data_IF_870213166491
#
_entry.id   IF_870213166491
#
_cell.length_a   1.000
_cell.length_b   1.000
_cell.length_c   1.000
_cell.angle_alpha   90.00
_cell.angle_beta   90.00
_cell.angle_gamma   90.00
#
_symmetry.space_group_name_H-M   'P 1'
#
loop_
_entity.id
_entity.type
_entity.pdbx_description
1 polymer ?
#
# COMPACT_ATOMS: atom_id res chain seq x y z
N UNK A 1 -3.09 31.52 8.82
CA UNK A 1 -3.41 32.47 7.10
C UNK A 1 -4.53 31.65 6.87
N UNK A 2 -5.10 32.35 6.05
CA UNK A 2 -6.55 32.70 5.25
C UNK A 2 -6.23 31.26 3.82
N UNK A 3 -4.96 31.46 3.64
CA UNK A 3 -4.22 29.95 2.55
C UNK A 3 -3.50 29.14 3.41
N UNK A 4 -3.63 29.03 4.77
CA UNK A 4 -3.44 27.46 5.20
C UNK A 4 -4.33 26.28 4.84
N UNK A 5 -3.61 25.30 4.50
CA UNK A 5 -4.39 24.27 4.26
C UNK A 5 -3.59 23.16 5.35
N UNK A 6 -5.11 22.41 5.90
CA UNK A 6 -4.49 21.58 6.89
C UNK A 6 -4.14 20.18 6.12
N UNK A 7 -2.97 19.60 6.39
CA UNK A 7 -1.85 18.66 6.02
C UNK A 7 -2.51 17.39 7.08
N UNK A 8 -3.05 16.18 6.69
CA UNK A 8 -2.61 15.16 7.94
C UNK A 8 -1.80 14.20 7.28
N UNK A 9 -1.75 13.26 8.33
CA UNK A 9 -0.52 12.52 8.12
C UNK A 9 -0.89 11.35 8.26
N UNK A 10 -0.69 9.99 7.55
CA UNK A 10 -0.94 8.92 7.57
C UNK A 10 -0.04 7.63 7.79
N UNK A 11 0.25 7.12 8.19
CA UNK A 11 0.94 5.68 8.39
C UNK A 11 0.05 4.50 7.81
N UNK A 12 0.55 4.01 6.91
CA UNK A 12 0.71 2.75 6.01
C UNK A 12 1.56 1.20 6.11
N UNK A 13 0.65 0.44 6.35
CA UNK A 13 1.35 -1.22 6.79
C UNK A 13 0.82 -2.34 5.46
N UNK A 14 1.30 -2.55 4.52
CA UNK A 14 0.96 -3.46 4.05
C UNK A 14 2.37 -4.70 3.70
N UNK A 15 1.34 -5.63 3.72
CA UNK A 15 2.25 -6.95 4.69
C UNK A 15 1.16 -8.10 3.44
N UNK A 16 1.81 -9.52 3.97
CA UNK A 16 0.61 -10.31 3.10
C UNK A 16 1.68 -11.84 3.16
N UNK A 17 1.21 -12.65 2.43
CA UNK A 17 1.80 -13.94 2.28
C UNK A 17 1.41 -14.15 0.52
N UNK A 18 2.69 -14.48 0.07
CA UNK A 18 3.10 -15.16 -1.30
C UNK A 18 3.21 -16.43 -1.52
N UNK A 19 2.56 -17.04 -2.22
CA UNK A 19 3.17 -18.60 -2.98
C UNK A 19 4.21 -18.75 -3.38
N UNK A 20 5.68 -19.73 -3.13
CA UNK A 20 6.66 -19.64 -3.85
C UNK A 20 6.24 -20.66 -5.45
N UNK A 21 6.42 -20.21 -6.09
CA UNK A 21 6.25 -21.40 -7.50
C UNK A 21 7.51 -21.78 -8.20
N UNK A 22 6.83 -23.00 -8.63
CA UNK A 22 8.33 -23.70 -9.35
C UNK A 22 9.48 -22.88 -10.05
N UNK A 23 8.75 -21.28 -11.02
CA UNK A 23 9.55 -20.82 -11.78
C UNK A 23 10.30 -20.00 -10.80
N UNK A 24 9.86 -19.30 -9.85
CA UNK A 24 10.61 -18.31 -9.36
C UNK A 24 11.47 -19.32 -8.06
N UNK A 25 11.24 -20.63 -7.75
CA UNK A 25 12.91 -21.32 -7.05
C UNK A 25 13.80 -21.45 -7.83
N UNK A 26 13.75 -21.92 -8.97
CA UNK A 26 14.41 -21.56 -10.11
C UNK A 26 14.94 -20.69 -10.80
N UNK A 27 14.37 -19.27 -10.69
CA UNK A 27 15.09 -18.46 -11.06
C UNK A 27 16.27 -17.73 -10.17
N UNK A 28 17.30 -17.51 -11.29
CA UNK A 28 18.17 -16.37 -10.14
C UNK A 28 18.10 -15.29 -9.35
N UNK A 29 16.92 -14.88 -10.10
CA UNK A 29 17.11 -13.21 -9.75
C UNK A 29 15.14 -13.28 -9.44
N UNK A 30 15.01 -12.67 -7.91
CA UNK A 30 13.32 -12.36 -7.94
C UNK A 30 13.81 -10.93 -7.45
N UNK A 31 12.28 -10.09 -7.85
CA UNK A 31 12.16 -8.90 -7.61
C UNK A 31 10.79 -9.08 -6.89
N UNK A 32 10.73 -8.16 -5.97
CA UNK A 32 9.45 -7.66 -5.16
C UNK A 32 9.69 -6.19 -5.98
N UNK A 33 8.07 -5.92 -6.30
CA UNK A 33 8.11 -4.63 -7.01
C UNK A 33 6.53 -3.96 -6.23
N UNK A 34 6.27 -2.84 -6.04
CA UNK A 34 5.31 -2.18 -6.39
C UNK A 34 5.27 -0.74 -6.78
N UNK A 35 3.98 -0.33 -7.69
CA UNK A 35 4.05 1.21 -8.19
C UNK A 35 3.15 2.01 -7.80
N UNK A 36 3.92 3.53 -7.79
CA UNK A 36 3.03 4.21 -7.01
C UNK A 36 3.17 4.90 -7.88
N UNK A 37 1.43 5.36 -8.17
CA UNK A 37 1.39 6.79 -9.20
C UNK A 37 1.47 8.14 -9.36
N UNK A 38 1.35 8.71 -7.86
CA UNK A 38 1.46 9.87 -7.94
C UNK A 38 2.36 9.65 -6.26
N UNK A 39 3.48 10.28 -6.20
CA UNK A 39 4.39 10.28 -4.84
C UNK A 39 4.38 11.07 -3.94
N UNK A 40 3.89 12.50 -5.06
CA UNK A 40 3.41 13.55 -3.94
C UNK A 40 3.00 13.05 -2.65
N UNK A 41 3.72 13.60 -1.57
CA UNK A 41 2.89 13.60 0.21
C UNK A 41 3.73 12.03 0.64
N UNK A 42 4.36 11.40 -0.44
CA UNK A 42 4.93 9.98 -0.30
C UNK A 42 6.02 9.92 0.03
N UNK A 43 5.86 9.25 1.37
CA UNK A 43 7.59 8.67 2.07
C UNK A 43 8.49 7.77 1.60
N UNK A 44 9.66 7.65 1.00
CA UNK A 44 10.38 6.20 0.67
C UNK A 44 10.39 5.52 1.08
N UNK A 45 9.46 4.20 1.10
CA UNK A 45 10.07 3.47 2.35
C UNK A 45 11.74 2.95 2.28
N UNK A 46 12.33 2.50 3.38
CA UNK A 46 13.60 2.18 2.90
C UNK A 46 14.08 0.67 2.77
N UNK A 47 12.95 -0.77 3.18
CA UNK A 47 12.94 -1.50 3.23
C UNK A 47 11.91 -2.12 3.21
N UNK A 48 12.24 -3.61 2.83
CA UNK A 48 11.09 -4.59 2.61
C UNK A 48 11.67 -6.00 3.61
N UNK A 49 10.66 -5.94 4.50
CA UNK A 49 10.76 -7.38 5.20
C UNK A 49 10.24 -8.77 4.12
N UNK A 50 11.15 -9.74 3.76
CA UNK A 50 10.52 -10.81 3.27
C UNK A 50 11.33 -11.86 3.71
N UNK A 51 10.34 -13.27 3.78
CA UNK A 51 10.61 -14.33 4.26
C UNK A 51 11.78 -14.39 5.71
N UNK A 52 11.59 -13.58 6.60
CA UNK A 52 12.37 -13.26 7.66
C UNK A 52 13.71 -12.01 7.69
N UNK A 53 13.91 -11.55 6.10
CA UNK A 53 15.03 -11.00 5.96
C UNK A 53 14.64 -9.67 5.48
N UNK A 54 15.53 -8.90 5.86
CA UNK A 54 15.28 -7.11 5.37
C UNK A 54 16.10 -7.27 4.33
N UNK A 55 15.52 -6.29 2.63
CA UNK A 55 16.02 -6.06 1.43
C UNK A 55 15.97 -4.56 1.65
N UNK A 56 16.91 -3.68 1.09
CA UNK A 56 16.83 -2.62 0.63
C UNK A 56 15.86 -2.57 -0.79
N UNK A 57 14.58 -1.11 -0.75
CA UNK A 57 14.14 -1.12 -1.49
C UNK A 57 14.72 0.47 -2.49
N UNK A 58 14.66 0.05 -3.67
CA UNK A 58 15.53 1.20 -4.36
C UNK A 58 14.13 1.86 -5.34
N UNK A 59 14.24 2.60 -5.51
CA UNK A 59 13.20 3.58 -6.08
C UNK A 59 13.78 3.62 -8.02
N UNK A 60 12.84 3.37 -8.94
CA UNK A 60 13.20 3.46 -10.21
C UNK A 60 11.81 3.82 -10.86
N UNK A 61 12.15 4.90 -11.50
CA UNK A 61 10.85 5.64 -12.02
C UNK A 61 9.68 5.82 -10.88
N UNK A 62 8.57 5.26 -11.01
CA UNK A 62 7.43 4.99 -10.53
C UNK A 62 7.56 3.67 -9.70
N UNK A 63 8.28 3.22 -9.63
CA UNK A 63 8.34 1.97 -9.00
C UNK A 63 9.57 1.46 -7.69
N UNK A 64 9.00 1.07 -6.62
CA UNK A 64 9.84 0.68 -6.19
C UNK A 64 9.97 -0.90 -6.01
N UNK A 65 11.46 -1.30 -5.74
CA UNK A 65 12.27 -2.20 -6.40
C UNK A 65 12.97 -3.10 -4.79
N UNK A 66 13.10 -4.44 -5.25
CA UNK A 66 13.97 -4.99 -3.72
C UNK A 66 14.27 -6.49 -4.88
N UNK A 67 15.69 -6.42 -4.64
CA UNK A 67 15.98 -7.66 -5.09
C UNK A 67 16.03 -8.86 -3.77
N UNK A 68 15.20 -10.14 -4.13
CA UNK A 68 14.78 -10.64 -2.86
C UNK A 68 15.10 -11.84 -2.93
N UNK A 69 15.62 -12.92 -1.77
CA UNK A 69 16.37 -13.97 -1.83
C UNK A 69 14.82 -15.23 -1.21
N UNK A 70 15.00 -15.74 -1.36
CA UNK A 70 14.11 -17.14 -0.22
C UNK A 70 14.84 -17.38 0.50
N UNK A 71 14.45 -17.85 1.67
CA UNK A 71 14.72 -18.48 2.83
C UNK A 71 15.93 -19.86 2.32
N UNK A 72 16.55 -20.23 2.96
CA UNK A 72 17.20 -21.25 2.61
C UNK A 72 16.38 -22.68 2.96
N UNK A 73 16.60 -23.34 1.78
CA UNK A 73 15.52 -24.63 1.94
C UNK A 73 13.76 -24.05 1.70
N UNK A 74 13.73 -23.03 0.89
CA UNK A 74 12.60 -22.80 0.45
C UNK A 74 12.36 -23.60 -0.62
N UNK A 75 10.69 -23.75 -0.85
CA UNK A 75 10.46 -24.90 -2.28
C UNK A 75 8.93 -24.42 -2.54
N UNK A 76 8.55 -24.91 -3.88
CA UNK A 76 7.42 -24.65 -3.90
C UNK A 76 6.62 -25.04 -3.13
N UNK A 77 5.40 -24.26 -3.24
CA UNK A 77 3.93 -24.71 -1.96
C UNK A 77 4.72 -23.79 -0.68
N UNK A 78 5.39 -23.54 -0.43
CA UNK A 78 5.74 -22.63 0.13
C UNK A 78 5.44 -21.46 0.34
N UNK A 79 5.11 -20.35 1.99
CA UNK A 79 4.58 -19.54 1.36
C UNK A 79 5.35 -18.31 2.24
N UNK A 80 5.49 -17.24 1.65
CA UNK A 80 6.38 -16.52 1.99
C UNK A 80 5.68 -15.55 2.86
N UNK A 81 5.89 -14.47 4.04
CA UNK A 81 5.68 -13.31 4.27
C UNK A 81 6.58 -12.42 4.10
N UNK A 82 5.67 -11.00 3.53
CA UNK A 82 6.08 -9.68 3.19
C UNK A 82 5.45 -8.82 4.27
N UNK A 83 6.68 -8.01 4.10
CA UNK A 83 5.98 -6.14 5.03
C UNK A 83 6.64 -5.52 4.60
N UNK A 84 5.84 -4.14 4.59
CA UNK A 84 6.54 -2.51 4.19
C UNK A 84 5.65 -1.67 4.89
N UNK A 85 6.83 -0.63 5.77
CA UNK A 85 5.68 0.65 5.87
C UNK A 85 6.14 1.85 4.94
N UNK A 86 5.06 2.60 5.10
CA UNK A 86 5.34 4.50 4.47
C UNK A 86 4.24 5.11 4.91
N UNK A 87 5.01 6.16 4.77
CA UNK A 87 4.01 7.38 5.32
C UNK A 87 3.61 8.34 3.97
N UNK A 88 2.33 8.66 4.76
CA UNK A 88 1.60 9.92 3.64
C UNK A 88 1.52 11.02 4.23
N UNK A 89 1.79 12.22 3.88
CA UNK A 89 1.43 13.95 4.13
C UNK A 89 0.51 14.30 3.02
N UNK A 90 -0.71 14.52 3.49
CA UNK A 90 -1.65 15.62 2.61
C UNK A 90 -2.34 14.96 1.50
N UNK A 91 -1.95 13.51 1.34
CA UNK A 91 -2.86 13.06 0.00
C UNK A 91 -4.03 13.05 0.20
N UNK A 92 -4.53 13.11 -0.67
CA UNK A 92 -5.95 13.29 -0.83
C UNK A 92 -6.64 12.07 -1.21
N UNK A 93 -5.91 11.16 -1.47
CA UNK A 93 -6.70 9.53 -1.59
C UNK A 93 -5.39 8.50 -2.18
N UNK A 94 -6.12 7.56 -1.18
CA UNK A 94 -5.10 6.02 -1.06
C UNK A 94 -6.01 5.18 -2.47
N UNK A 95 -5.50 4.40 -2.91
CA UNK A 95 -5.96 3.55 -3.44
C UNK A 95 -5.07 1.96 -3.40
N UNK A 96 -5.46 0.98 -3.59
CA UNK A 96 -4.81 -0.04 -3.47
C UNK A 96 -5.25 -1.25 -4.42
N UNK A 97 -4.66 -2.11 -4.95
CA UNK A 97 -4.54 -3.14 -6.40
C UNK A 97 -3.71 -4.08 -5.74
N UNK A 98 -4.26 -5.13 -4.73
CA UNK A 98 -3.56 -6.20 -4.39
C UNK A 98 -3.29 -6.93 -5.42
N UNK A 99 -2.10 -7.87 -4.85
CA UNK A 99 -1.89 -9.14 -5.89
C UNK A 99 -2.84 -10.12 -5.64
N UNK A 100 -2.41 -10.29 -7.01
CA UNK A 100 -3.64 -11.80 -7.11
C UNK A 100 -3.51 -13.02 -6.55
N UNK A 101 -2.45 -13.22 -6.30
CA UNK A 101 -1.43 -14.24 -5.46
C UNK A 101 -1.44 -14.16 -4.00
N UNK A 102 -1.79 -14.98 -3.35
CA UNK A 102 -1.89 -15.07 -1.75
C UNK A 102 -2.89 -14.31 -1.04
N UNK A 103 -2.29 -13.48 0.54
CA UNK A 103 -2.67 -12.61 0.98
C UNK A 103 -2.35 -11.28 1.32
N UNK A 104 -3.09 -10.17 1.29
CA UNK A 104 -2.31 -9.34 0.91
C UNK A 104 -3.64 -8.64 2.38
N UNK A 105 -2.80 -7.35 3.37
CA UNK A 105 -3.34 -6.97 4.15
C UNK A 105 -2.87 -5.53 4.28
N UNK A 106 -3.76 -4.63 4.37
CA UNK A 106 -3.15 -3.32 3.73
C UNK A 106 -3.59 -2.51 5.48
N UNK A 107 -2.97 -1.85 6.17
CA UNK A 107 -3.70 -1.48 7.70
C UNK A 107 -3.12 0.42 7.46
N UNK A 108 -3.95 1.07 7.60
CA UNK A 108 -4.01 2.48 7.81
C UNK A 108 -4.07 3.00 9.06
N UNK A 109 -3.63 4.04 9.22
CA UNK A 109 -3.46 4.85 10.59
C UNK A 109 -3.56 6.14 10.29
N UNK A 110 -4.21 7.14 10.43
CA UNK A 110 -4.65 8.56 9.90
C UNK A 110 -4.78 9.48 11.03
N UNK A 111 -4.08 10.70 11.16
CA UNK A 111 -4.99 11.53 11.72
C UNK A 111 -5.93 12.79 11.55
N UNK A 112 -6.70 11.88 10.09
CA UNK A 112 -8.05 12.59 9.39
C UNK A 112 -8.65 12.60 10.07
N UNK A 113 -9.62 12.95 10.76
CA UNK A 113 -11.22 12.40 11.48
C UNK A 113 -12.62 11.86 10.31
N UNK A 114 -12.38 12.69 9.14
CA UNK A 114 -13.29 12.45 8.16
C UNK A 114 -13.39 11.04 7.16
N UNK A 115 -12.91 9.96 6.88
CA UNK A 115 -12.41 9.18 5.94
C UNK A 115 -13.36 8.62 5.11
N UNK A 116 -13.31 8.64 4.06
CA UNK A 116 -14.43 8.20 3.40
C UNK A 116 -14.04 6.89 2.12
N UNK A 117 -14.13 5.80 2.99
CA UNK A 117 -13.62 4.06 2.28
C UNK A 117 -14.44 4.34 0.66
N UNK A 118 -13.50 3.76 -0.24
CA UNK A 118 -14.36 3.79 -1.86
C UNK A 118 -13.73 2.47 -2.25
N UNK A 119 -14.10 1.74 -3.08
CA UNK A 119 -13.94 0.45 -3.69
C UNK A 119 -14.90 -0.19 -3.81
N UNK A 120 -14.73 -1.25 -4.55
CA UNK A 120 -15.70 -2.39 -4.55
C UNK A 120 -15.24 -3.42 -2.86
N UNK A 121 -13.87 -3.10 -2.33
CA UNK A 121 -14.13 -4.01 -0.94
C UNK A 121 -13.51 -2.65 0.46
N UNK A 122 -14.70 -3.04 1.36
CA UNK A 122 -14.69 -1.92 2.00
C UNK A 122 -13.28 -2.57 3.24
N UNK A 123 -13.58 -1.55 4.34
CA UNK A 123 -12.21 -2.50 5.77
C UNK A 123 -12.81 -2.91 5.94
N UNK A 124 -12.08 -4.33 6.25
CA UNK A 124 -12.87 -5.18 7.23
C UNK A 124 -12.94 -5.20 8.98
N UNK A 125 -12.00 -4.19 9.12
CA UNK A 125 -12.34 -3.08 10.73
C UNK A 125 -12.02 -2.00 10.63
N UNK A 126 -12.32 -1.10 11.29
CA UNK A 126 -11.98 0.53 10.79
C UNK A 126 -12.48 1.15 12.34
N UNK A 127 -11.99 1.65 12.82
CA UNK A 127 -12.14 2.35 13.99
C UNK A 127 -12.20 4.13 13.85
N UNK A 128 -13.46 5.14 13.96
CA UNK A 128 -13.33 6.40 13.28
C UNK A 128 -13.46 7.12 14.47
N UNK A 129 -12.39 8.21 14.50
CA UNK A 129 -12.73 8.50 16.12
C UNK A 129 -12.60 10.66 15.29
N UNK A 130 -12.61 11.47 16.56
CA UNK A 130 -12.36 12.67 16.07
C UNK A 130 -10.96 13.56 16.06
N UNK A 131 -9.78 12.46 16.31
CA UNK A 131 -8.44 12.50 16.16
C UNK A 131 -8.01 11.58 15.26
N UNK A 132 -8.65 11.51 14.77
CA UNK A 132 -7.92 10.06 13.19
C UNK A 132 -9.20 8.90 13.17
N UNK A 133 -7.79 8.31 12.44
CA UNK A 133 -8.80 6.87 12.10
C UNK A 133 -7.88 5.71 12.12
N UNK A 134 -8.37 4.49 12.17
CA UNK A 134 -7.48 3.02 11.72
C UNK A 134 -8.38 2.13 11.21
N UNK A 135 -7.90 1.55 9.87
CA UNK A 135 -8.44 1.08 9.13
C UNK A 135 -7.56 -0.43 8.52
N UNK A 136 -8.36 -1.42 8.36
CA UNK A 136 -7.32 -2.66 8.10
C UNK A 136 -8.59 -3.33 7.01
N UNK A 137 -8.05 -3.67 5.80
CA UNK A 137 -8.47 -4.52 4.91
C UNK A 137 -7.59 -6.00 4.53
N UNK A 138 -8.03 -6.73 4.36
CA UNK A 138 -7.82 -8.06 4.12
C UNK A 138 -8.05 -9.27 2.79
N UNK A 139 -7.34 -9.03 2.27
CA UNK A 139 -7.84 -9.64 0.89
C UNK A 139 -6.72 -10.80 0.52
N UNK A 140 -7.41 -11.99 0.04
CA UNK A 140 -7.41 -12.87 -0.25
C UNK A 140 -7.59 -13.41 -1.84
N UNK A 141 -6.87 -14.28 -2.23
CA UNK A 141 -7.51 -14.95 -4.06
C UNK A 141 -8.91 -15.33 -3.98
N UNK A 142 -9.37 -15.56 -2.78
CA UNK A 142 -10.77 -16.04 -2.65
C UNK A 142 -12.11 -14.81 -2.77
N UNK A 143 -11.23 -13.43 -2.13
CA UNK A 143 -12.61 -12.91 -1.73
C UNK A 143 -12.12 -11.59 -2.57
N UNK A 144 -11.35 -11.83 -3.38
CA UNK A 144 -11.07 -10.42 -4.00
C UNK A 144 -11.46 -10.93 -6.00
N UNK A 145 -11.96 -10.02 -7.25
CA UNK A 145 -11.85 -10.15 -8.04
C UNK A 145 -11.29 -9.38 -8.62
N UNK A 146 -10.88 -9.62 -9.93
CA UNK A 146 -9.73 -9.15 -10.78
C UNK A 146 -9.23 -7.89 -10.81
N UNK A 147 -10.51 -7.02 -10.25
CA UNK A 147 -10.13 -5.10 -10.22
C UNK A 147 -10.83 -4.61 -9.46
N UNK A 148 -10.96 -5.34 -7.97
CA UNK A 148 -11.51 -4.97 -7.22
C UNK A 148 -10.43 -3.66 -6.30
N UNK A 149 -10.79 -2.44 -6.34
CA UNK A 149 -10.25 -1.61 -6.03
C UNK A 149 -10.18 -1.31 -4.36
N UNK A 150 -9.26 -0.80 -3.25
CA UNK A 150 -9.69 -0.93 -2.27
C UNK A 150 -9.28 0.61 -1.88
N UNK A 151 -9.66 1.49 -1.30
CA UNK A 151 -9.21 2.76 -0.83
C UNK A 151 -9.77 4.04 0.06
N UNK A 152 -8.99 4.99 0.21
CA UNK A 152 -9.64 6.04 1.30
C UNK A 152 -9.68 7.38 0.52
N UNK A 153 -10.52 7.68 0.28
CA UNK A 153 -10.31 9.06 0.71
C UNK A 153 -10.32 10.59 1.90
N UNK A 154 -9.21 10.98 1.64
CA UNK A 154 -9.37 12.38 2.85
C UNK A 154 -9.65 13.50 2.25
N UNK A 155 -10.71 13.26 2.03
CA UNK A 155 -11.68 14.74 1.82
C UNK A 155 -12.19 14.97 3.16
N UNK A 156 -12.27 16.94 3.08
CA UNK A 156 -13.03 17.51 3.97
C UNK A 156 -14.45 17.88 3.24
N UNK A 157 -15.58 17.26 3.47
CA UNK A 157 -16.64 17.49 3.37
C UNK A 157 -17.19 19.12 3.08
N UNK A 158 -16.73 19.75 4.56
CA UNK A 158 -17.10 20.92 5.37
C UNK A 158 -16.38 22.37 4.55
N UNK A 159 -15.01 21.85 3.71
CA UNK A 159 -14.35 22.69 3.09
C UNK A 159 -13.80 22.09 1.19
N UNK A 160 -14.68 22.74 0.83
CA UNK A 160 -14.42 22.40 -1.06
C UNK A 160 -13.52 23.27 -1.21
N UNK A 161 -12.98 24.36 -0.55
CA UNK A 161 -11.56 25.31 -0.96
C UNK A 161 -10.48 24.49 -0.84
N UNK A 162 -10.29 23.38 0.62
CA UNK A 162 -9.48 22.71 0.60
C UNK A 162 -9.05 21.63 0.11
N UNK A 163 -10.51 20.91 -0.17
CA UNK A 163 -10.15 20.19 -1.51
C UNK A 163 -9.74 20.05 -2.48
N UNK A 164 -9.64 21.37 -3.11
CA UNK A 164 -9.38 21.83 -4.34
C UNK A 164 -7.97 21.93 -4.16
N UNK A 165 -7.71 22.75 -3.46
CA UNK A 165 -6.23 23.18 -3.11
C UNK A 165 -5.34 21.68 -2.81
N UNK A 166 -5.79 20.45 -2.32
CA UNK A 166 -5.01 19.51 -1.78
C UNK A 166 -4.56 18.58 -3.20
N UNK A 167 -6.40 18.25 -3.98
CA UNK A 167 -6.07 17.86 -5.02
C UNK A 167 -5.04 18.52 -5.98
N UNK A 168 -4.85 20.10 -6.29
CA UNK A 168 -3.96 20.36 -6.72
C UNK A 168 -2.54 20.06 -6.66
N UNK A 169 -2.35 20.00 -5.44
CA UNK A 169 -1.20 20.00 -4.82
C UNK A 169 -0.19 18.15 -4.29
N UNK A 170 -1.47 17.19 -4.30
CA UNK A 170 -0.76 15.94 -4.24
C UNK A 170 -1.62 15.03 -4.50
N UNK A 171 -3.33 14.65 -4.96
CA UNK A 171 -4.05 14.29 -6.21
C UNK A 171 -4.10 12.53 -5.37
N UNK A 172 -4.32 11.86 -6.32
CA UNK A 172 -4.76 10.11 -5.87
C UNK A 172 -3.63 9.77 -6.21
N UNK A 173 -3.30 8.89 -5.13
CA UNK A 173 -2.00 7.83 -4.73
C UNK A 173 -2.67 6.41 -4.80
N UNK A 174 -1.98 5.44 -6.24
CA UNK A 174 -2.73 4.41 -6.61
C UNK A 174 -1.47 3.83 -6.10
N UNK A 175 -1.56 2.10 -5.42
CA UNK A 175 -0.24 1.53 -5.00
C UNK A 175 -0.90 -0.15 -5.58
N UNK A 176 0.05 -0.59 -6.51
CA UNK A 176 -0.11 -1.68 -7.18
C UNK A 176 1.11 -2.62 -6.70
N UNK A 177 0.53 -3.60 -6.12
CA UNK A 177 2.31 -4.52 -5.90
C UNK A 177 1.76 -6.11 -6.79
N UNK A 178 2.99 -6.10 -7.04
CA UNK A 178 3.65 -7.17 -8.22
C UNK A 178 4.63 -8.13 -7.47
N UNK A 179 4.58 -9.29 -7.98
CA UNK A 179 5.89 -9.87 -7.77
C UNK A 179 6.47 -10.56 -8.90
N UNK A 180 7.44 -10.38 -9.67
CA UNK A 180 8.04 -11.07 -10.64
C UNK A 180 9.32 -11.90 -10.18
N UNK A 181 9.31 -12.48 -10.80
CA UNK A 181 10.10 -14.37 -11.01
C UNK A 181 11.25 -13.53 -12.09
N UNK A 182 12.44 -13.33 -11.89
CA UNK A 182 13.10 -12.80 -13.38
C UNK A 182 14.25 -14.13 -13.78
#
# INVERSE_FOLDING_TARGET
>A
SIYDVIVYNSKVKISGKLPITEKSVVARDNEFRFKVTDIKGFSNPSQLTFGGQTFELRRQSEEFVANVVFPKGAKAGDVIDFAFTFDLKGTESLFFNPSRDGNTTVAISSSYPHPSFQGALLPNTREVKDDGFNATWSVSSFNSSSYDDMGVKFVDPANPYQQSMRSAKYGMLIIILVFVAG
#
